data_IF_743475556744
#
_entry.id   IF_743475556744
#
_cell.length_a   1.000
_cell.length_b   1.000
_cell.length_c   1.000
_cell.angle_alpha   90.00
_cell.angle_beta   90.00
_cell.angle_gamma   90.00
#
_symmetry.space_group_name_H-M   'P 1'
#
loop_
_entity.id
_entity.type
_entity.pdbx_description
1 polymer ?
#
# COMPACT_ATOMS: atom_id res chain seq x y z
N UNK A 1 26.11 -33.80 -42.14
CA UNK A 1 25.50 -34.58 -41.86
C UNK A 1 24.65 -33.68 -40.77
N UNK A 2 23.33 -33.47 -40.70
CA UNK A 2 22.14 -32.70 -39.97
C UNK A 2 22.30 -33.79 -38.78
N UNK A 3 22.86 -33.85 -37.76
CA UNK A 3 22.11 -34.61 -36.60
C UNK A 3 20.79 -33.79 -36.18
N UNK A 4 19.74 -34.56 -36.60
CA UNK A 4 17.92 -34.35 -36.35
C UNK A 4 18.22 -34.22 -34.87
N UNK A 5 18.08 -33.37 -34.25
CA UNK A 5 17.59 -33.27 -32.61
C UNK A 5 16.09 -33.79 -32.67
N UNK A 6 16.08 -34.81 -31.87
CA UNK A 6 15.34 -35.67 -31.53
C UNK A 6 14.58 -34.72 -30.58
N UNK A 7 13.42 -33.94 -30.91
CA UNK A 7 12.35 -33.25 -30.22
C UNK A 7 12.13 -33.68 -29.47
N UNK A 8 11.06 -34.65 -29.46
CA UNK A 8 10.63 -35.70 -28.38
C UNK A 8 11.39 -36.15 -27.61
N UNK A 9 12.65 -36.69 -27.43
CA UNK A 9 13.32 -36.62 -26.09
C UNK A 9 13.68 -35.29 -25.69
N UNK A 10 13.88 -34.21 -26.17
CA UNK A 10 14.20 -32.84 -25.90
C UNK A 10 12.93 -32.44 -25.04
N UNK A 11 11.82 -32.75 -25.29
CA UNK A 11 10.80 -32.29 -24.96
C UNK A 11 10.79 -33.13 -23.55
N UNK A 12 10.76 -33.80 -23.32
CA UNK A 12 10.61 -34.63 -22.20
C UNK A 12 11.76 -34.42 -21.40
N UNK A 13 13.08 -33.92 -21.77
CA UNK A 13 14.24 -33.35 -20.58
C UNK A 13 13.39 -32.35 -20.11
N UNK A 14 13.23 -31.10 -21.13
CA UNK A 14 12.84 -29.84 -20.59
C UNK A 14 11.88 -30.12 -19.31
N UNK A 15 10.59 -31.06 -19.65
CA UNK A 15 9.89 -31.05 -18.64
C UNK A 15 10.30 -31.87 -16.97
N UNK A 16 11.28 -32.78 -17.00
CA UNK A 16 11.52 -33.23 -16.22
C UNK A 16 13.11 -32.04 -15.43
N UNK A 17 13.12 -31.55 -16.20
CA UNK A 17 14.15 -30.15 -15.78
C UNK A 17 13.15 -29.06 -15.17
N UNK A 18 11.90 -29.37 -15.41
CA UNK A 18 11.11 -27.98 -14.87
C UNK A 18 11.62 -26.71 -15.81
N UNK A 19 11.39 -26.55 -17.23
CA UNK A 19 12.01 -25.91 -17.83
C UNK A 19 10.74 -25.33 -19.43
N UNK A 20 9.17 -24.70 -18.28
CA UNK A 20 8.39 -24.39 -19.32
C UNK A 20 8.55 -23.70 -20.68
N UNK A 21 9.60 -22.41 -20.02
CA UNK A 21 9.80 -21.53 -21.25
C UNK A 21 10.42 -22.03 -22.00
N UNK A 22 11.82 -22.35 -22.03
CA UNK A 22 12.94 -22.68 -22.64
C UNK A 22 11.77 -24.16 -23.54
N UNK A 23 11.30 -25.04 -22.93
CA UNK A 23 9.76 -25.57 -23.67
C UNK A 23 9.05 -25.35 -24.76
N UNK A 24 8.48 -23.99 -24.34
CA UNK A 24 7.79 -23.25 -25.79
C UNK A 24 8.74 -22.34 -26.55
N UNK A 25 9.52 -21.87 -26.50
CA UNK A 25 10.26 -20.92 -26.99
C UNK A 25 11.57 -21.08 -28.01
N UNK A 26 11.90 -22.62 -27.36
CA UNK A 26 13.43 -23.17 -28.29
C UNK A 26 13.38 -23.27 -29.66
N UNK A 27 12.70 -23.58 -30.39
CA UNK A 27 12.33 -23.70 -31.68
C UNK A 27 12.97 -22.44 -32.07
N UNK A 28 11.58 -21.80 -31.97
CA UNK A 28 11.69 -19.90 -32.46
C UNK A 28 13.19 -19.30 -32.27
N UNK A 29 13.71 -19.67 -31.36
CA UNK A 29 14.90 -18.92 -30.72
C UNK A 29 16.23 -19.69 -31.73
N UNK A 30 16.08 -21.26 -31.60
CA UNK A 30 17.18 -21.98 -32.60
C UNK A 30 16.76 -21.23 -34.07
N UNK A 31 15.70 -21.06 -34.52
CA UNK A 31 15.46 -20.98 -36.07
C UNK A 31 15.90 -19.60 -36.38
N UNK A 32 15.66 -18.30 -34.83
CA UNK A 32 16.67 -17.08 -34.75
C UNK A 32 17.77 -17.16 -35.41
N UNK A 33 18.83 -17.86 -33.88
CA UNK A 33 19.78 -18.31 -34.07
C UNK A 33 20.80 -18.77 -35.31
N UNK A 34 20.33 -19.69 -35.83
CA UNK A 34 20.77 -19.77 -37.26
C UNK A 34 20.67 -18.66 -38.63
N UNK A 35 19.58 -18.32 -38.24
CA UNK A 35 19.46 -17.12 -39.48
C UNK A 35 20.43 -16.02 -39.30
N UNK A 36 20.54 -15.58 -37.78
CA UNK A 36 21.51 -14.28 -37.04
C UNK A 36 22.66 -14.89 -37.18
N UNK A 37 23.15 -15.88 -37.15
CA UNK A 37 24.38 -16.85 -36.91
C UNK A 37 25.02 -16.50 -35.89
N UNK A 38 24.32 -16.53 -34.54
CA UNK A 38 24.96 -16.93 -32.95
C UNK A 38 25.43 -17.48 -32.50
N UNK A 39 26.48 -17.18 -31.85
CA UNK A 39 27.72 -17.97 -30.94
C UNK A 39 26.66 -19.08 -29.99
N UNK A 40 26.97 -20.08 -30.11
CA UNK A 40 26.00 -21.22 -29.38
C UNK A 40 26.10 -20.59 -28.19
N UNK A 41 26.80 -19.51 -27.09
CA UNK A 41 27.07 -19.23 -25.68
C UNK A 41 25.70 -18.14 -26.12
N UNK A 42 25.11 -17.61 -26.90
CA UNK A 42 24.28 -16.18 -26.93
C UNK A 42 23.41 -16.82 -26.92
N UNK A 43 23.33 -18.25 -27.78
CA UNK A 43 21.32 -19.10 -27.71
C UNK A 43 21.37 -19.62 -26.47
N UNK A 44 22.29 -20.15 -25.56
CA UNK A 44 22.17 -20.33 -24.53
C UNK A 44 21.75 -19.63 -23.67
N UNK A 45 22.34 -18.65 -23.71
CA UNK A 45 22.24 -17.34 -22.81
C UNK A 45 20.44 -17.09 -23.19
N UNK A 46 20.24 -16.49 -23.93
CA UNK A 46 18.67 -16.15 -24.74
C UNK A 46 17.69 -17.49 -24.04
N UNK A 47 17.99 -18.48 -24.05
CA UNK A 47 17.08 -19.22 -23.34
C UNK A 47 17.17 -19.30 -22.08
N UNK A 48 18.14 -19.47 -21.22
CA UNK A 48 17.84 -18.97 -19.91
C UNK A 48 17.60 -17.86 -19.52
N UNK A 49 17.71 -16.34 -20.30
CA UNK A 49 17.13 -15.52 -20.20
C UNK A 49 15.47 -15.28 -19.64
N UNK A 50 15.01 -15.94 -20.81
CA UNK A 50 13.76 -15.93 -20.95
C UNK A 50 13.18 -17.24 -20.16
N UNK A 51 13.63 -18.08 -19.63
CA UNK A 51 12.88 -18.92 -18.49
C UNK A 51 13.06 -18.17 -16.83
N UNK A 52 14.44 -17.40 -16.54
CA UNK A 52 14.35 -16.54 -15.25
C UNK A 52 12.98 -15.63 -15.34
N UNK A 53 12.93 -15.18 -16.39
CA UNK A 53 11.70 -13.97 -16.52
C UNK A 53 10.41 -14.53 -16.52
N UNK A 54 10.67 -15.84 -17.09
CA UNK A 54 8.88 -16.42 -16.77
C UNK A 54 9.04 -16.61 -15.68
N UNK A 55 10.23 -17.23 -14.92
CA UNK A 55 9.56 -17.93 -13.34
C UNK A 55 9.50 -16.70 -12.55
N UNK A 56 10.50 -15.82 -12.63
CA UNK A 56 10.13 -14.18 -12.16
C UNK A 56 8.34 -13.80 -12.23
N UNK A 57 7.92 -13.82 -13.05
CA UNK A 57 6.40 -13.41 -13.76
C UNK A 57 6.27 -14.11 -12.66
N UNK A 58 5.72 -16.04 -13.11
CA UNK A 58 4.89 -16.73 -12.47
C UNK A 58 5.53 -16.45 -10.96
N UNK A 59 6.51 -16.36 -10.13
CA UNK A 59 6.15 -16.42 -8.86
C UNK A 59 5.39 -14.37 -8.23
N UNK A 60 5.51 -13.89 -8.88
CA UNK A 60 4.87 -12.51 -8.80
C UNK A 60 3.72 -12.50 -8.70
N UNK A 61 2.92 -13.31 -9.89
CA UNK A 61 1.37 -13.75 -9.94
C UNK A 61 1.06 -14.37 -9.15
N UNK A 62 1.59 -15.37 -8.67
CA UNK A 62 1.62 -16.16 -7.19
C UNK A 62 1.23 -15.34 -5.91
N UNK A 63 2.40 -14.55 -5.82
CA UNK A 63 2.72 -13.86 -4.59
C UNK A 63 1.45 -12.64 -4.87
N UNK A 64 1.53 -11.77 -5.79
CA UNK A 64 0.29 -11.00 -5.83
C UNK A 64 -1.15 -11.59 -5.53
N UNK A 65 -1.52 -12.38 -6.53
CA UNK A 65 -2.37 -13.45 -5.84
C UNK A 65 -2.89 -13.97 -4.85
N UNK A 66 -1.99 -14.33 -3.63
CA UNK A 66 -2.37 -14.56 -2.29
C UNK A 66 -2.01 -12.76 -1.68
N UNK A 67 -1.44 -12.14 -2.06
CA UNK A 67 -1.21 -10.62 -1.23
C UNK A 67 -2.53 -9.97 -1.12
N UNK A 68 -2.97 -10.14 -1.89
CA UNK A 68 -4.80 -9.22 -1.32
C UNK A 68 -4.77 -7.98 -1.06
N UNK A 69 -3.71 -6.62 -2.01
CA UNK A 69 -3.24 -5.97 -1.94
C UNK A 69 -4.43 -4.81 -2.42
N UNK A 70 -4.50 -3.51 -1.34
CA UNK A 70 -5.11 -2.71 -2.32
C UNK A 70 -4.86 -2.30 -4.50
N UNK A 71 -5.52 -2.61 -4.96
CA UNK A 71 -5.44 -2.01 -6.30
C UNK A 71 -5.05 -0.33 -6.54
N UNK A 72 -4.32 -0.57 -7.62
CA UNK A 72 -3.55 1.15 -7.45
C UNK A 72 -3.26 1.88 -6.79
N UNK A 73 -2.54 1.08 -5.51
CA UNK A 73 -1.79 1.70 -4.38
C UNK A 73 -0.14 1.63 -4.81
N UNK A 74 0.22 2.25 -5.47
CA UNK A 74 1.68 2.18 -5.40
C UNK A 74 2.72 3.60 -4.69
N UNK A 75 3.62 3.49 -4.69
CA UNK A 75 5.02 4.22 -4.25
C UNK A 75 4.59 5.82 -4.98
N UNK A 76 4.06 5.04 -6.40
CA UNK A 76 4.47 6.48 -7.86
C UNK A 76 3.38 7.20 -7.37
N UNK A 77 2.26 6.71 -6.92
CA UNK A 77 0.54 7.03 -6.91
C UNK A 77 0.62 7.84 -5.23
N UNK A 78 1.68 7.54 -4.60
CA UNK A 78 1.53 8.32 -2.81
C UNK A 78 2.05 9.27 -3.15
N UNK A 79 1.56 10.58 -2.82
CA UNK A 79 1.59 12.07 -2.68
C UNK A 79 2.50 12.17 -1.27
N UNK A 80 3.44 12.25 -1.29
CA UNK A 80 4.55 12.24 0.03
C UNK A 80 4.68 13.69 0.33
N UNK A 81 4.53 15.06 -0.83
CA UNK A 81 4.29 15.75 -0.78
C UNK A 81 3.08 16.68 0.63
N UNK A 82 1.69 15.57 -0.03
CA UNK A 82 0.70 15.83 1.12
C UNK A 82 0.77 14.98 2.17
N UNK A 83 2.16 14.69 2.46
CA UNK A 83 2.06 13.67 3.66
C UNK A 83 3.98 14.18 4.48
N UNK A 84 4.40 15.20 4.34
CA UNK A 84 6.05 15.67 4.83
C UNK A 84 6.68 14.56 5.88
N UNK A 85 5.59 14.53 6.78
CA UNK A 85 6.34 13.99 7.66
C UNK A 85 6.55 12.34 7.97
N UNK A 86 6.45 11.86 6.37
CA UNK A 86 6.92 10.56 6.04
C UNK A 86 8.49 10.42 5.40
N UNK A 87 8.93 10.60 5.13
CA UNK A 87 10.51 10.49 4.65
C UNK A 87 10.29 9.41 2.98
N UNK A 88 10.47 10.33 1.87
CA UNK A 88 10.07 9.22 0.71
C UNK A 88 11.38 8.15 0.36
N UNK A 89 12.55 8.48 0.80
CA UNK A 89 13.87 8.14 1.20
C UNK A 89 13.76 6.93 2.05
N UNK A 90 13.38 7.19 3.49
CA UNK A 90 13.06 6.36 4.44
C UNK A 90 12.20 5.82 3.56
N UNK A 91 11.03 6.02 3.07
CA UNK A 91 9.81 4.75 3.00
C UNK A 91 10.21 3.84 1.67
N UNK A 92 11.34 4.44 0.63
CA UNK A 92 12.12 3.92 -0.50
C UNK A 92 13.21 2.78 0.60
N UNK A 93 14.30 2.75 1.13
CA UNK A 93 14.70 2.16 1.76
C UNK A 93 13.89 0.84 2.45
N UNK A 94 12.79 1.25 3.16
CA UNK A 94 11.67 -0.03 3.59
C UNK A 94 12.23 -0.98 2.43
N UNK A 95 11.35 -0.46 1.13
CA UNK A 95 10.96 -1.42 0.10
C UNK A 95 12.21 -2.10 -0.36
N UNK A 96 13.22 -2.49 0.14
CA UNK A 96 14.53 -2.67 -0.13
C UNK A 96 14.55 -4.36 0.80
N UNK A 97 13.51 -4.04 2.17
CA UNK A 97 13.28 -5.30 3.15
C UNK A 97 14.13 -6.11 3.63
N UNK A 98 15.01 -6.17 3.22
CA UNK A 98 16.70 -7.07 3.53
C UNK A 98 17.00 -6.49 5.07
N UNK A 99 16.95 -5.05 5.14
CA UNK A 99 17.50 -4.93 6.24
C UNK A 99 16.64 -5.05 7.18
N UNK A 100 15.26 -5.52 7.22
CA UNK A 100 14.51 -5.04 8.26
C UNK A 100 13.53 -6.39 8.54
N UNK A 101 13.21 -6.94 7.66
CA UNK A 101 12.17 -8.20 7.29
C UNK A 101 12.75 -9.94 7.08
N UNK A 102 14.30 -9.57 7.65
CA UNK A 102 14.96 -10.58 7.89
C UNK A 102 15.12 -10.52 9.20
N UNK A 103 15.34 -9.33 10.12
CA UNK A 103 15.37 -9.25 11.06
C UNK A 103 14.22 -9.73 11.86
N UNK A 104 12.89 -9.42 11.59
CA UNK A 104 11.42 -9.96 11.80
C UNK A 104 11.10 -8.60 12.34
N UNK A 105 11.47 -7.39 12.22
CA UNK A 105 11.46 -5.89 12.60
C UNK A 105 9.76 -5.45 11.86
N UNK A 106 8.98 -4.66 12.80
CA UNK A 106 8.14 -3.88 12.48
C UNK A 106 7.94 -3.07 11.70
N UNK A 107 6.64 -2.28 11.03
CA UNK A 107 6.37 -1.11 10.49
C UNK A 107 5.36 -0.81 11.60
N UNK A 108 5.06 0.23 11.54
CA UNK A 108 3.59 0.56 12.36
C UNK A 108 3.60 2.65 11.80
N UNK A 109 2.34 2.32 11.07
CA UNK A 109 1.49 3.74 10.70
C UNK A 109 0.46 4.31 11.54
N UNK A 110 1.02 5.53 12.44
CA UNK A 110 0.33 6.10 13.28
C UNK A 110 -0.43 7.36 12.58
N UNK A 111 -2.06 7.52 12.88
CA UNK A 111 -2.68 8.87 12.33
C UNK A 111 -3.92 8.55 12.62
N UNK A 112 -4.61 9.84 12.28
CA UNK A 112 -5.59 10.57 11.73
C UNK A 112 -6.18 9.68 10.94
N UNK A 113 -7.54 9.18 10.39
CA UNK A 113 -8.25 8.42 8.85
C UNK A 113 -7.89 9.20 8.13
N UNK A 114 -7.60 8.59 6.49
CA UNK A 114 -7.72 9.28 5.53
C UNK A 114 -6.19 10.15 5.29
N UNK A 115 -4.91 9.95 6.19
CA UNK A 115 -4.06 10.44 5.96
C UNK A 115 -2.97 9.40 4.88
N UNK A 116 -3.75 8.45 4.69
CA UNK A 116 -2.99 7.75 3.21
C UNK A 116 -2.33 6.46 4.08
N UNK A 117 -2.15 6.20 5.59
CA UNK A 117 -2.02 4.53 5.69
C UNK A 117 -2.10 3.66 5.01
N UNK A 118 -2.97 3.78 4.83
CA UNK A 118 -3.83 1.96 4.26
C UNK A 118 -3.01 1.87 2.78
N UNK A 119 -2.99 3.29 2.05
CA UNK A 119 -2.35 3.40 0.63
C UNK A 119 -0.76 3.43 1.10
N UNK A 120 -0.18 3.90 1.74
CA UNK A 120 1.57 3.75 1.78
C UNK A 120 2.01 2.11 2.31
N UNK A 121 0.67 1.31 3.05
CA UNK A 121 1.34 0.42 3.93
C UNK A 121 1.06 -0.67 2.20
N UNK A 122 -0.13 -0.66 1.43
CA UNK A 122 -0.11 -1.32 0.26
C UNK A 122 0.68 -1.49 -0.43
N UNK A 123 1.60 -0.12 -1.30
CA UNK A 123 2.19 0.38 -1.68
C UNK A 123 3.77 -0.23 -1.28
N UNK A 124 4.09 -0.27 -0.09
CA UNK A 124 5.30 -0.93 0.54
C UNK A 124 5.55 -2.56 0.17
N UNK A 125 3.97 -2.88 0.46
CA UNK A 125 3.94 -4.40 0.24
C UNK A 125 4.13 -4.84 -1.36
N UNK A 126 3.71 -4.18 -2.35
CA UNK A 126 3.56 -4.14 -3.58
C UNK A 126 5.09 -3.94 -4.29
N UNK A 127 5.83 -2.87 -3.47
CA UNK A 127 6.98 -3.31 -3.83
C UNK A 127 8.01 -4.00 -3.09
N UNK A 128 7.66 -4.57 -2.11
CA UNK A 128 8.03 -6.00 -1.59
C UNK A 128 7.72 -7.26 -1.93
N UNK A 129 6.90 -7.38 -2.31
CA UNK A 129 6.47 -8.35 -3.73
C UNK A 129 7.37 -8.24 -4.99
N UNK A 130 7.64 -7.72 -5.84
CA UNK A 130 8.37 -7.36 -6.58
C UNK A 130 9.75 -7.77 -6.43
N UNK A 131 10.68 -7.24 -5.27
CA UNK A 131 11.43 -8.10 -4.54
C UNK A 131 11.46 -9.54 -4.18
N UNK A 132 10.12 -9.93 -4.39
CA UNK A 132 10.55 -11.21 -4.04
C UNK A 132 9.87 -11.98 -2.75
N UNK A 133 9.64 -10.90 -1.77
CA UNK A 133 9.18 -11.32 -0.61
C UNK A 133 7.66 -11.64 -0.42
N UNK A 134 7.25 -12.58 0.31
CA UNK A 134 5.61 -12.68 0.12
C UNK A 134 5.10 -11.81 1.29
N UNK A 135 4.19 -11.19 1.11
CA UNK A 135 3.43 -10.34 1.55
C UNK A 135 1.82 -10.79 1.77
N UNK A 136 1.01 -10.60 2.99
CA UNK A 136 -0.07 -10.81 3.19
C UNK A 136 -0.85 -9.26 3.47
N UNK A 137 -1.46 -8.52 2.87
CA UNK A 137 -2.50 -8.18 3.63
C UNK A 137 -4.00 -7.95 4.11
N UNK A 138 -4.21 -7.87 4.93
CA UNK A 138 -5.77 -8.03 5.93
C UNK A 138 -6.45 -6.59 7.01
N UNK A 139 -7.44 -6.49 6.57
CA UNK A 139 -8.15 -5.96 7.54
C UNK A 139 -7.96 -6.80 8.77
N UNK A 140 -7.34 -6.01 9.91
CA UNK A 140 -7.28 -6.69 11.38
C UNK A 140 -8.35 -7.68 11.79
N UNK A 141 -10.01 -7.06 11.53
CA UNK A 141 -11.16 -7.07 11.62
C UNK A 141 -11.51 -8.87 11.05
N UNK A 142 -11.14 -8.81 9.74
CA UNK A 142 -11.49 -9.65 9.19
C UNK A 142 -10.37 -11.41 9.35
N UNK A 143 -8.98 -10.65 10.08
CA UNK A 143 -8.37 -11.58 10.09
C UNK A 143 -8.71 -12.12 11.31
N UNK A 144 -8.75 -11.10 12.50
CA UNK A 144 -9.41 -11.71 13.85
C UNK A 144 -10.76 -12.33 14.11
N UNK A 145 -10.85 -12.18 13.14
CA UNK A 145 -12.70 -12.84 13.20
C UNK A 145 -12.10 -14.75 12.34
N UNK A 146 -11.41 -14.96 11.48
CA UNK A 146 -11.00 -16.30 11.17
C UNK A 146 -10.07 -16.46 11.79
N UNK A 147 -9.13 -16.09 13.10
CA UNK A 147 -8.46 -16.80 13.74
C UNK A 147 -9.46 -17.70 14.83
N UNK A 148 -10.72 -16.31 15.40
CA UNK A 148 -11.18 -17.04 16.04
C UNK A 148 -12.44 -18.29 15.34
N UNK A 149 -12.60 -18.42 14.59
CA UNK A 149 -13.27 -18.97 13.98
C UNK A 149 -12.20 -20.58 14.04
N UNK A 150 -11.26 -20.35 13.92
CA UNK A 150 -10.11 -21.68 13.79
C UNK A 150 -10.26 -21.88 15.28
N UNK A 151 -10.03 -20.78 16.00
CA UNK A 151 -9.91 -21.09 17.38
C UNK A 151 -10.67 -22.15 17.84
N UNK A 152 -12.19 -21.61 17.51
CA UNK A 152 -13.57 -22.83 18.10
C UNK A 152 -13.23 -24.35 17.32
N UNK A 153 -13.21 -23.96 16.20
CA UNK A 153 -11.96 -25.45 15.21
C UNK A 153 -10.97 -25.98 15.99
N UNK A 154 -10.70 -25.90 16.80
CA UNK A 154 -9.21 -25.94 17.53
C UNK A 154 -7.94 -26.13 16.39
N UNK A 155 -8.17 -25.67 15.76
CA UNK A 155 -7.02 -24.94 14.50
C UNK A 155 -6.67 -23.94 14.74
N UNK A 156 -6.08 -22.95 15.44
CA UNK A 156 -5.71 -22.06 15.59
C UNK A 156 -3.76 -22.32 15.12
N UNK A 157 -3.95 -22.81 15.91
CA UNK A 157 -2.14 -23.06 15.95
C UNK A 157 -1.73 -22.99 14.46
N UNK A 158 -2.53 -24.09 13.49
CA UNK A 158 -2.62 -24.37 12.40
C UNK A 158 -2.87 -23.08 11.36
N UNK A 159 -3.58 -21.97 11.75
CA UNK A 159 -4.35 -20.87 11.01
C UNK A 159 -2.98 -20.16 11.09
N UNK A 160 -2.18 -19.88 12.59
CA UNK A 160 -1.05 -19.14 12.78
C UNK A 160 0.38 -19.85 11.59
N UNK A 161 0.56 -20.70 11.63
CA UNK A 161 1.91 -21.13 11.26
C UNK A 161 1.30 -21.16 9.71
N UNK A 162 -0.07 -21.20 9.05
CA UNK A 162 -0.06 -20.49 7.63
C UNK A 162 0.02 -19.37 7.45
N UNK A 163 -0.20 -18.41 8.58
CA UNK A 163 0.60 -17.29 8.57
C UNK A 163 2.02 -16.64 8.40
N UNK A 164 3.08 -17.47 8.93
CA UNK A 164 4.36 -17.81 9.12
C UNK A 164 4.89 -17.38 7.68
N UNK A 165 4.05 -17.98 6.85
CA UNK A 165 4.59 -18.12 5.16
C UNK A 165 4.80 -17.02 4.49
N UNK A 166 4.15 -16.12 5.11
CA UNK A 166 4.19 -14.48 4.62
C UNK A 166 5.13 -13.69 5.39
N UNK A 167 6.42 -13.38 4.84
CA UNK A 167 7.40 -12.46 4.98
C UNK A 167 6.95 -11.23 6.16
N UNK A 168 6.05 -10.50 5.57
CA UNK A 168 5.63 -9.57 5.91
C UNK A 168 3.83 -9.79 5.89
N UNK A 169 3.17 -9.81 7.29
CA UNK A 169 1.91 -9.46 7.12
C UNK A 169 1.36 -7.99 7.65
N UNK A 170 0.66 -7.53 6.97
CA UNK A 170 -0.11 -6.29 6.79
C UNK A 170 -1.41 -6.11 7.69
N UNK A 171 -1.42 -5.65 8.64
CA UNK A 171 -2.80 -5.56 9.56
C UNK A 171 -2.87 -4.14 9.45
N UNK A 172 -4.25 -4.12 8.41
CA UNK A 172 -4.99 -2.40 8.48
C UNK A 172 -5.81 -2.34 9.38
N UNK A 173 -6.04 -0.86 9.87
CA UNK A 173 -6.98 0.01 10.68
C UNK A 173 -7.20 -1.75 12.43
N UNK A 174 -5.91 -1.91 12.67
CA UNK A 174 -5.98 -2.57 14.32
C UNK A 174 -6.72 -1.84 15.21
N UNK A 175 -7.31 -0.81 15.27
CA UNK A 175 -8.03 0.25 16.13
C UNK A 175 -9.42 -0.09 16.08
N UNK A 176 -9.75 -0.78 15.18
CA UNK A 176 -10.91 -1.43 15.15
C UNK A 176 -11.65 -2.78 15.51
N UNK A 177 -10.40 -3.23 16.06
CA UNK A 177 -10.36 -4.39 16.89
C UNK A 177 -11.74 -4.47 18.31
N UNK A 178 -12.83 -5.11 18.77
CA UNK A 178 -13.39 -4.54 19.62
C UNK A 178 -12.77 -5.48 20.81
N UNK A 179 -13.25 -4.68 22.14
CA UNK A 179 -12.24 -4.58 23.43
C UNK A 179 -13.48 -6.35 24.14
N UNK A 180 -13.34 -7.37 23.18
CA UNK A 180 -14.02 -8.69 23.33
C UNK A 180 -12.14 -9.69 23.60
N UNK A 181 -12.58 -10.32 24.99
CA UNK A 181 -11.28 -11.31 25.18
C UNK A 181 -11.08 -12.23 24.23
N UNK A 182 -12.26 -12.95 23.26
CA UNK A 182 -12.14 -13.68 22.31
C UNK A 182 -11.18 -13.46 21.48
N UNK A 183 -11.37 -11.92 20.87
CA UNK A 183 -10.70 -11.41 19.86
C UNK A 183 -9.54 -10.83 20.08
N UNK A 184 -9.42 -10.43 21.26
CA UNK A 184 -8.25 -10.08 21.63
C UNK A 184 -7.23 -11.13 22.11
N UNK A 185 -7.32 -12.17 22.30
CA UNK A 185 -6.99 -12.83 22.72
C UNK A 185 -6.04 -14.00 21.49
N UNK A 186 -6.66 -13.89 20.20
CA UNK A 186 -6.48 -14.47 18.68
C UNK A 186 -5.18 -13.25 18.37
N UNK A 187 -5.59 -12.02 18.72
CA UNK A 187 -4.73 -11.36 18.10
C UNK A 187 -3.02 -11.10 18.99
N UNK A 188 -3.40 -10.92 19.87
CA UNK A 188 -2.15 -11.06 20.93
C UNK A 188 -1.41 -12.72 20.57
N UNK A 189 -1.81 -13.54 20.32
CA UNK A 189 -1.25 -15.25 19.64
C UNK A 189 -0.86 -15.05 18.78
N UNK A 190 -0.91 -14.23 17.67
CA UNK A 190 -0.56 -13.95 16.37
C UNK A 190 0.61 -12.91 16.86
N UNK A 191 0.08 -11.74 17.28
CA UNK A 191 1.39 -10.83 17.18
C UNK A 191 2.48 -11.35 18.50
N UNK A 192 2.48 -12.22 19.15
CA UNK A 192 3.30 -13.23 20.00
C UNK A 192 4.34 -14.17 18.94
N UNK A 193 3.51 -14.86 18.06
CA UNK A 193 3.95 -15.73 17.27
C UNK A 193 4.95 -15.38 15.76
N UNK A 194 4.62 -13.91 15.46
CA UNK A 194 5.35 -13.02 15.21
C UNK A 194 7.11 -12.56 15.41
N UNK A 195 6.74 -12.36 16.77
CA UNK A 195 7.76 -11.62 17.58
C UNK A 195 9.19 -12.42 17.38
N UNK A 196 9.84 -11.08 16.57
CA UNK A 196 11.35 -11.66 16.51
C UNK A 196 11.58 -12.85 15.64
N UNK A 197 10.39 -13.35 14.71
CA UNK A 197 10.24 -14.26 13.69
C UNK A 197 9.98 -13.39 12.19
N UNK A 198 9.53 -12.73 12.44
CA UNK A 198 7.97 -12.21 10.85
C UNK A 198 7.67 -11.18 11.07
N UNK A 199 8.03 -9.99 10.41
CA UNK A 199 7.42 -8.66 10.16
C UNK A 199 6.03 -8.30 10.97
N UNK A 200 5.43 -7.29 10.84
CA UNK A 200 4.53 -6.76 10.64
C UNK A 200 4.54 -5.46 10.41
N UNK A 201 3.48 -4.82 9.46
CA UNK A 201 3.33 -3.36 8.86
C UNK A 201 1.69 -3.06 9.47
N UNK A 202 1.34 -2.47 11.09
CA UNK A 202 0.38 -2.18 11.26
C UNK A 202 -0.16 -0.41 11.00
N UNK A 203 -1.43 -0.29 10.87
CA UNK A 203 -2.15 0.80 10.82
C UNK A 203 -2.62 0.68 11.81
N UNK A 204 -3.19 2.20 12.20
CA UNK A 204 -3.69 2.32 13.42
C UNK A 204 -4.15 3.81 13.34
N UNK A 205 -5.28 4.37 13.94
CA UNK A 205 -5.97 5.40 13.93
C UNK A 205 -5.39 6.34 15.43
N UNK A 206 -4.81 5.67 16.17
CA UNK A 206 -4.74 5.99 17.46
C UNK A 206 -3.90 5.89 17.79
N UNK A 207 -2.65 6.62 18.68
CA UNK A 207 -1.54 6.50 19.80
C UNK A 207 -1.60 5.39 20.69
N UNK A 208 -0.42 4.84 20.82
CA UNK A 208 -0.47 3.51 21.74
C UNK A 208 -1.08 3.89 22.65
N UNK A 209 -1.09 5.11 23.65
CA UNK A 209 -1.86 4.95 25.06
C UNK A 209 -3.20 5.33 24.82
N UNK A 210 -3.94 4.99 23.65
CA UNK A 210 -5.15 4.94 23.41
C UNK A 210 -5.67 3.12 22.99
N UNK A 211 -4.38 2.49 23.15
CA UNK A 211 -4.74 0.41 23.04
C UNK A 211 -5.14 -0.21 24.28
N UNK A 212 -5.26 0.74 25.09
CA UNK A 212 -6.24 0.05 26.34
C UNK A 212 -7.60 -0.17 25.84
N UNK A 213 -8.12 0.15 24.58
CA UNK A 213 -9.43 -0.14 23.95
C UNK A 213 -9.54 -1.29 23.33
N UNK A 214 -8.34 -1.44 22.27
CA UNK A 214 -8.38 -2.76 21.86
C UNK A 214 -7.87 -4.45 22.53
N UNK A 215 -7.18 -4.00 23.85
CA UNK A 215 -7.05 -5.20 24.49
C UNK A 215 -8.42 -5.21 25.72
N UNK A 216 -8.93 -5.88 26.57
CA UNK A 216 -9.47 -6.06 27.65
C UNK A 216 -8.78 -5.49 28.92
N UNK A 217 -7.72 -6.37 29.04
CA UNK A 217 -6.61 -6.07 29.83
C UNK A 217 -5.32 -4.92 30.03
N UNK A 218 -5.03 -4.54 31.07
CA UNK A 218 -4.13 -3.01 30.71
C UNK A 218 -2.91 -4.30 30.93
N UNK A 219 -2.28 -5.19 31.35
CA UNK A 219 -1.24 -6.07 31.35
C UNK A 219 -0.96 -6.72 29.54
N UNK A 220 -2.28 -7.38 29.50
CA UNK A 220 -2.02 -7.75 27.86
C UNK A 220 -1.42 -6.31 26.66
N UNK A 221 -2.48 -5.26 26.77
CA UNK A 221 -2.32 -4.10 26.38
C UNK A 221 -0.51 -4.03 26.33
N UNK A 222 0.22 -3.28 27.59
CA UNK A 222 1.23 -3.20 27.25
C UNK A 222 2.25 -4.38 26.50
N UNK A 223 1.99 -5.75 26.93
CA UNK A 223 2.62 -7.16 26.43
C UNK A 223 2.69 -6.97 24.84
N UNK A 224 1.51 -6.73 24.62
CA UNK A 224 1.53 -7.01 22.73
C UNK A 224 2.34 -5.69 22.21
N UNK A 225 1.79 -4.27 22.89
CA UNK A 225 2.73 -2.86 22.37
C UNK A 225 4.20 -3.29 22.53
N UNK A 226 4.60 -3.72 23.70
CA UNK A 226 6.01 -3.64 24.13
C UNK A 226 6.67 -4.94 22.60
N UNK A 227 5.98 -5.92 22.40
CA UNK A 227 6.29 -6.67 21.04
C UNK A 227 6.26 -6.27 20.04
N UNK A 228 5.61 -5.16 19.99
CA UNK A 228 5.31 -4.62 18.44
C UNK A 228 6.01 -3.73 18.14
N UNK A 229 6.19 -2.80 19.63
CA UNK A 229 7.59 -1.47 19.58
C UNK A 229 8.88 -1.94 20.06
N UNK A 230 9.34 -3.28 20.04
CA UNK A 230 10.83 -3.20 20.30
C UNK A 230 11.76 -3.36 19.84
N UNK A 231 11.19 -3.83 18.31
CA UNK A 231 12.22 -3.79 17.01
C UNK A 231 10.83 -3.07 16.04
N UNK A 232 11.23 -1.94 15.67
CA UNK A 232 9.78 -0.98 14.69
C UNK A 232 10.38 0.54 14.39
N UNK A 233 10.28 0.34 13.07
CA UNK A 233 9.93 1.62 12.42
C UNK A 233 8.56 2.48 12.39
N UNK A 234 8.26 3.70 13.24
CA UNK A 234 7.25 4.10 13.49
C UNK A 234 6.89 5.22 12.44
N UNK A 235 5.90 5.25 11.80
CA UNK A 235 6.06 7.07 11.02
C UNK A 235 4.56 7.68 11.59
N UNK A 236 4.48 8.57 11.96
CA UNK A 236 3.28 9.08 12.23
C UNK A 236 2.79 10.11 11.03
N UNK A 237 1.61 10.09 10.59
CA UNK A 237 1.17 10.66 9.67
C UNK A 237 0.00 11.46 10.20
N UNK A 238 0.21 12.47 10.55
CA UNK A 238 -1.26 13.45 11.31
C UNK A 238 -1.14 15.16 10.29
N UNK A 239 -2.16 14.26 9.52
CA UNK A 239 -1.86 15.05 8.49
C UNK A 239 -3.97 15.37 8.45
N UNK A 240 -4.03 16.54 7.41
CA UNK A 240 -5.53 16.42 7.08
C UNK A 240 -6.17 15.11 6.05
N UNK A 241 -7.42 15.08 6.27
CA UNK A 241 -7.99 13.40 5.72
C UNK A 241 -7.12 13.93 4.06
N UNK A 242 -7.28 13.23 3.44
CA UNK A 242 -7.25 13.51 1.66
C UNK A 242 -8.54 13.03 1.44
N UNK A 243 -9.53 12.18 1.79
CA UNK A 243 -10.79 11.56 1.32
C UNK A 243 -11.54 12.87 1.65
N UNK A 244 -11.33 13.65 2.69
CA UNK A 244 -12.40 14.83 2.60
C UNK A 244 -11.76 16.19 1.51
N UNK A 245 -10.73 16.43 1.85
CA UNK A 245 -9.97 17.07 0.12
C UNK A 245 -10.71 16.77 -1.03
N UNK A 246 -10.20 15.54 -1.68
CA UNK A 246 -10.60 15.16 -2.73
C UNK A 246 -12.38 15.38 -2.82
N UNK A 247 -13.05 15.25 -1.37
CA UNK A 247 -14.55 15.11 -1.74
C UNK A 247 -15.21 16.57 -1.46
N UNK A 248 -14.55 17.84 -0.99
CA UNK A 248 -14.45 19.25 -1.41
C UNK A 248 -14.13 19.35 -2.62
N UNK A 249 -13.09 19.33 -3.11
CA UNK A 249 -12.53 19.15 -4.50
C UNK A 249 -13.61 19.24 -5.91
N UNK A 250 -14.46 17.79 -5.19
CA UNK A 250 -15.68 17.14 -5.69
C UNK A 250 -17.01 18.23 -5.97
N UNK A 251 -16.86 19.00 -5.31
CA UNK A 251 -18.30 19.81 -4.76
C UNK A 251 -18.30 20.93 -5.49
N UNK A 252 -16.45 21.48 -5.26
CA UNK A 252 -16.45 23.07 -5.93
C UNK A 252 -15.99 23.15 -7.10
N UNK A 253 -15.49 21.33 -8.13
CA UNK A 253 -15.67 20.96 -9.26
C UNK A 253 -17.18 20.55 -10.27
N UNK A 254 -18.16 21.28 -9.50
CA UNK A 254 -19.10 21.24 -10.44
C UNK A 254 -20.46 22.33 -10.08
N UNK A 255 -19.58 23.66 -10.52
CA UNK A 255 -20.39 24.58 -10.61
C UNK A 255 -21.13 24.20 -12.15
N UNK A 256 -22.53 24.12 -12.72
CA UNK A 256 -23.46 24.50 -13.49
C UNK A 256 -23.09 25.09 -14.50
N UNK A 257 -22.65 24.94 -15.91
CA UNK A 257 -22.05 25.67 -16.67
C UNK A 257 -22.72 27.10 -16.86
N UNK A 258 -22.74 27.90 -16.83
CA UNK A 258 -23.62 29.39 -17.30
C UNK A 258 -24.51 28.77 -18.06
N UNK A 259 -25.65 28.78 -18.18
CA UNK A 259 -26.80 28.86 -18.93
C UNK A 259 -26.59 30.09 -19.93
N UNK A 260 -25.86 31.19 -19.76
CA UNK A 260 -25.65 32.36 -20.66
C UNK A 260 -24.41 33.08 -20.21
N UNK A 261 -24.38 33.58 -21.71
CA UNK A 261 -22.97 34.48 -21.54
C UNK A 261 -23.03 35.45 -20.53
N UNK A 262 -21.60 35.48 -19.77
CA UNK A 262 -21.63 36.80 -18.93
C UNK A 262 -20.55 37.16 -19.39
N UNK A 263 -20.49 38.63 -19.02
CA UNK A 263 -18.99 39.46 -19.16
C UNK A 263 -17.70 38.99 -18.71
N UNK A 264 -17.72 38.32 -17.94
CA UNK A 264 -16.51 37.28 -17.65
C UNK A 264 -16.24 36.35 -18.64
N UNK A 265 -17.12 35.71 -19.52
CA UNK A 265 -16.73 34.27 -20.23
C UNK A 265 -16.94 35.21 -21.32
N UNK A 266 -16.93 36.41 -22.08
CA UNK A 266 -16.71 37.07 -23.12
C UNK A 266 -15.99 37.46 -23.92
N UNK A 267 -14.93 37.82 -22.92
CA UNK A 267 -13.66 38.49 -22.84
C UNK A 267 -14.48 40.17 -23.75
N UNK A 268 -15.07 40.42 -23.33
CA UNK A 268 -15.38 42.25 -23.43
C UNK A 268 -14.99 42.84 -22.18
N UNK A 269 -14.16 43.59 -22.29
CA UNK A 269 -14.01 44.73 -20.97
C UNK A 269 -15.13 45.65 -21.40
N UNK A 270 -15.65 45.96 -20.35
CA UNK A 270 -16.31 46.88 -19.82
C UNK A 270 -15.78 48.50 -19.84
N UNK A 271 -16.50 49.59 -20.63
CA UNK A 271 -16.02 50.53 -21.01
C UNK A 271 -15.48 51.30 -19.41
N UNK A 272 -14.90 52.26 -19.40
CA UNK A 272 -13.68 53.02 -18.43
C UNK A 272 -15.56 53.83 -17.97
N UNK A 273 -15.39 54.08 -16.41
CA UNK A 273 -16.25 55.15 -15.90
C UNK A 273 -15.23 56.33 -15.71
N UNK A 274 -15.97 57.47 -16.57
CA UNK A 274 -15.91 59.09 -16.30
C UNK A 274 -15.71 59.45 -15.38
N UNK A 275 -14.06 59.87 -15.04
CA UNK A 275 -13.86 60.12 -13.83
C UNK A 275 -14.05 62.34 -13.36
N UNK A 276 -15.44 62.28 -13.80
CA UNK A 276 -15.95 63.95 -13.83
C UNK A 276 -17.29 63.77 -12.44
N UNK A 277 -17.39 63.79 -11.17
CA UNK A 277 -18.14 64.46 -10.30
C UNK A 277 -17.86 64.42 -8.44
N UNK A 278 -16.58 65.34 -8.50
CA UNK A 278 -16.84 66.79 -8.29
C UNK A 278 -17.57 66.60 -6.26
N UNK A 279 -16.59 66.72 -5.74
CA UNK A 279 -16.76 66.89 -4.30
C UNK A 279 -17.26 68.46 -4.10
N UNK A 280 -18.57 68.63 -3.33
CA UNK A 280 -18.16 69.73 -2.60
C UNK A 280 -18.57 69.86 -1.04
N UNK A 281 -17.93 70.01 0.10
CA UNK A 281 -18.35 69.62 1.50
C UNK A 281 -19.51 70.80 1.87
N UNK A 282 -19.88 70.95 3.30
CA UNK A 282 -20.37 71.92 4.48
C UNK A 282 -20.92 71.53 5.25
N UNK A 283 -20.32 71.51 6.63
CA UNK A 283 -20.77 72.19 8.31
C UNK A 283 -21.08 71.37 8.90
N UNK A 284 -20.85 70.90 10.39
CA UNK A 284 -22.04 70.39 11.31
C UNK A 284 -22.40 70.97 12.36
N UNK A 285 -23.80 70.17 12.95
CA UNK A 285 -24.39 71.20 13.98
C UNK A 285 -24.95 69.76 14.36
N UNK A 286 -24.63 70.67 16.19
CA UNK A 286 -24.82 69.54 17.11
C UNK A 286 -26.41 69.88 17.99
N UNK A 287 -26.43 68.51 18.72
CA UNK A 287 -27.46 68.48 19.53
C UNK A 287 -28.65 68.11 19.96
N UNK A 288 -29.07 67.19 20.78
CA UNK A 288 -30.14 67.66 21.66
C UNK A 288 -31.79 66.49 21.49
N UNK A 289 -31.37 65.71 22.25
CA UNK A 289 -33.03 64.93 23.14
C UNK A 289 -34.24 65.08 22.08
N UNK A 290 -35.51 63.85 22.69
CA UNK A 290 -35.56 63.55 23.92
C UNK A 290 -36.71 62.37 23.19
N UNK A 291 -36.93 61.29 24.09
CA UNK A 291 -38.70 60.62 24.13
C UNK A 291 -38.95 59.95 23.28
N UNK A 292 -39.29 58.79 23.61
CA UNK A 292 -40.44 57.37 23.52
C UNK A 292 -39.85 56.29 22.41
#
# INVERSE_FOLDING_TARGET
MSDTIDVTRLTLMLNELRLPAIKQLWEKIAARSDKDGWPAARFLATLAEHELAERDRRRLERHLGDAKLLPGKTLATFDFEAVPMVSKAQAMALCAGDAWLEQGANLILLGPPGGGKSHLSSAIGLALLEKGWRVLFSRTSDLVQKLQVARRELALESAIQRLERFDLLILDDITYVSKDQAESSVLFELISARYERRSMLITANQPFGEWGKIFPDAAMTLAAVDRLVHHATIFEMNVESYRRRAALERKHGAGRPARYATPKNTGVTPPPENPQRGTEPDGPVQAQEERQ
#
